data_IF_573193289803
#
_entry.id   IF_573193289803
#
_cell.length_a   1.000
_cell.length_b   1.000
_cell.length_c   1.000
_cell.angle_alpha   90.00
_cell.angle_beta   90.00
_cell.angle_gamma   90.00
#
_symmetry.space_group_name_H-M   'P 1'
#
loop_
_entity.id
_entity.type
_entity.pdbx_description
1 polymer ?
#
# COMPACT_ATOMS: atom_id res chain seq x y z
N UNK A 1 -36.51 -22.21 -23.97
CA UNK A 1 -35.60 -21.06 -23.30
C UNK A 1 -36.36 -19.74 -23.09
N UNK A 2 -36.10 -19.24 -22.25
CA UNK A 2 -36.92 -18.06 -22.32
C UNK A 2 -36.40 -16.82 -22.71
N UNK A 3 -36.72 -16.08 -23.28
CA UNK A 3 -35.94 -14.40 -24.06
C UNK A 3 -35.69 -13.83 -22.47
N UNK A 4 -35.75 -13.75 -21.31
CA UNK A 4 -35.07 -13.06 -20.24
C UNK A 4 -33.71 -14.02 -20.00
N UNK A 5 -33.97 -15.36 -20.38
CA UNK A 5 -32.22 -15.61 -19.91
C UNK A 5 -31.41 -15.78 -21.24
N UNK A 6 -32.30 -15.56 -22.32
CA UNK A 6 -31.08 -15.17 -23.11
C UNK A 6 -30.38 -13.71 -23.01
N UNK A 7 -31.01 -12.87 -22.68
CA UNK A 7 -30.50 -11.77 -22.68
C UNK A 7 -29.70 -11.63 -21.40
N UNK A 8 -30.34 -12.34 -19.98
CA UNK A 8 -29.18 -12.17 -18.76
C UNK A 8 -27.78 -12.53 -19.82
N UNK A 9 -27.98 -13.64 -20.25
CA UNK A 9 -26.64 -14.44 -20.86
C UNK A 9 -25.90 -13.47 -21.63
N UNK A 10 -26.41 -12.52 -22.44
CA UNK A 10 -25.92 -11.95 -23.23
C UNK A 10 -24.89 -10.42 -22.78
N UNK A 11 -25.75 -9.81 -21.87
CA UNK A 11 -25.50 -8.88 -20.53
C UNK A 11 -23.95 -9.30 -19.50
N UNK A 12 -24.38 -10.42 -19.61
CA UNK A 12 -23.28 -10.46 -17.98
C UNK A 12 -22.32 -11.08 -18.99
N UNK A 13 -21.89 -11.81 -20.17
CA UNK A 13 -20.85 -11.97 -21.34
C UNK A 13 -20.06 -10.47 -21.56
N UNK A 14 -20.90 -10.01 -22.14
CA UNK A 14 -20.52 -8.12 -22.75
C UNK A 14 -19.59 -7.96 -21.59
N UNK A 15 -20.34 -8.09 -20.13
CA UNK A 15 -19.82 -6.89 -18.80
C UNK A 15 -18.33 -7.68 -18.68
N UNK A 16 -18.58 -8.71 -18.74
CA UNK A 16 -17.50 -10.16 -18.30
C UNK A 16 -15.87 -9.68 -18.91
N UNK A 17 -16.20 -9.96 -20.21
CA UNK A 17 -14.83 -9.94 -21.36
C UNK A 17 -14.84 -8.11 -20.95
N UNK A 18 -15.52 -7.33 -21.07
CA UNK A 18 -14.69 -5.96 -21.04
C UNK A 18 -13.95 -5.45 -19.26
N UNK A 19 -14.42 -6.54 -18.50
CA UNK A 19 -13.96 -6.17 -17.22
C UNK A 19 -12.43 -7.13 -17.25
N UNK A 20 -12.61 -8.41 -17.55
CA UNK A 20 -10.79 -8.90 -17.65
C UNK A 20 -10.17 -7.91 -18.48
N UNK A 21 -10.99 -7.62 -20.03
CA UNK A 21 -9.64 -6.59 -20.60
C UNK A 21 -9.17 -5.70 -20.09
N UNK A 22 -10.16 -4.97 -19.37
CA UNK A 22 -9.49 -3.54 -18.30
C UNK A 22 -8.95 -4.18 -16.99
N UNK A 23 -8.59 -5.46 -16.48
CA UNK A 23 -8.45 -5.61 -15.45
C UNK A 23 -6.70 -5.69 -15.59
N UNK A 24 -6.37 -6.40 -16.09
CA UNK A 24 -4.39 -6.11 -16.54
C UNK A 24 -4.28 -5.40 -18.41
N UNK A 25 -3.21 -4.69 -18.03
CA UNK A 25 -2.87 -3.45 -19.03
C UNK A 25 -2.13 -4.23 -19.74
N UNK A 26 -2.67 -4.20 -20.72
CA UNK A 26 -1.70 -5.49 -22.00
C UNK A 26 -0.33 -4.64 -22.39
N UNK A 27 1.23 -5.15 -21.63
CA UNK A 27 1.94 -4.68 -22.15
C UNK A 27 2.39 -4.84 -23.62
N UNK A 28 2.71 -3.91 -24.56
CA UNK A 28 3.88 -4.09 -25.67
C UNK A 28 4.92 -5.12 -25.75
N UNK A 29 4.58 -6.88 -25.90
CA UNK A 29 5.53 -7.66 -26.41
C UNK A 29 5.62 -7.93 -27.38
N UNK A 30 7.38 -6.84 -27.85
CA UNK A 30 7.55 -6.91 -28.99
C UNK A 30 8.24 -8.15 -29.19
N UNK A 31 8.66 -9.00 -28.33
CA UNK A 31 9.37 -10.29 -28.47
C UNK A 31 8.01 -11.40 -29.42
N UNK A 32 6.88 -11.16 -28.75
CA UNK A 32 5.82 -12.08 -29.52
C UNK A 32 5.23 -11.59 -30.42
N UNK A 33 5.57 -10.35 -30.19
CA UNK A 33 5.21 -9.26 -32.33
C UNK A 33 6.02 -10.15 -32.89
N UNK A 34 7.33 -9.99 -32.78
CA UNK A 34 8.19 -10.41 -33.68
C UNK A 34 8.17 -12.21 -33.91
N UNK A 35 7.99 -12.81 -32.99
CA UNK A 35 7.86 -14.42 -32.96
C UNK A 35 6.17 -14.61 -33.81
N UNK A 36 4.87 -13.78 -33.76
CA UNK A 36 4.30 -14.31 -34.55
C UNK A 36 4.39 -13.62 -35.41
N UNK A 37 5.03 -12.09 -36.04
CA UNK A 37 5.37 -12.27 -37.97
C UNK A 37 6.44 -13.16 -38.37
N UNK A 38 7.29 -13.81 -37.64
CA UNK A 38 7.98 -14.96 -38.05
C UNK A 38 7.23 -16.31 -38.55
N UNK A 39 6.25 -17.07 -37.72
CA UNK A 39 6.28 -18.21 -37.36
C UNK A 39 4.74 -17.96 -37.18
N UNK A 40 3.56 -17.20 -37.08
CA UNK A 40 2.40 -17.04 -37.04
C UNK A 40 2.04 -17.38 -36.06
N UNK A 41 0.81 -17.60 -35.33
CA UNK A 41 0.63 -17.83 -33.89
C UNK A 41 0.64 -19.29 -33.65
N UNK A 42 1.44 -20.05 -33.10
CA UNK A 42 1.71 -21.19 -32.54
C UNK A 42 0.96 -21.91 -31.88
N UNK A 43 0.41 -21.43 -30.69
CA UNK A 43 -0.29 -21.66 -29.78
C UNK A 43 -2.01 -20.98 -30.15
N UNK A 44 -3.25 -21.87 -30.07
CA UNK A 44 -4.46 -21.79 -30.10
C UNK A 44 -4.63 -20.04 -28.93
N UNK A 45 -5.08 -19.26 -28.95
CA UNK A 45 -5.90 -18.76 -28.15
C UNK A 45 -7.40 -19.85 -27.45
N UNK A 46 -7.52 -19.68 -26.37
CA UNK A 46 -8.72 -20.44 -25.95
C UNK A 46 -10.06 -19.59 -25.36
N UNK A 47 -11.03 -20.14 -25.82
CA UNK A 47 -12.23 -19.01 -26.08
C UNK A 47 -13.65 -20.28 -24.91
N UNK A 48 -14.27 -19.99 -23.86
CA UNK A 48 -15.78 -20.58 -24.03
C UNK A 48 -16.64 -19.63 -24.53
N UNK A 49 -17.45 -20.80 -24.15
CA UNK A 49 -18.96 -20.11 -25.20
C UNK A 49 -19.03 -18.73 -25.84
N UNK A 50 -19.76 -18.51 -26.91
CA UNK A 50 -19.53 -17.24 -27.30
C UNK A 50 -18.85 -16.28 -27.27
N UNK A 51 -16.98 -16.57 -27.63
CA UNK A 51 -15.89 -15.86 -27.64
C UNK A 51 -15.90 -15.15 -26.25
N UNK A 52 -15.77 -15.64 -25.16
CA UNK A 52 -15.48 -15.04 -23.86
C UNK A 52 -13.58 -15.74 -24.58
N UNK A 53 -12.74 -14.55 -24.23
CA UNK A 53 -11.75 -15.14 -24.07
C UNK A 53 -10.57 -15.31 -22.85
N UNK A 54 -10.48 -16.88 -22.32
CA UNK A 54 -10.09 -17.18 -21.61
C UNK A 54 -8.59 -17.07 -21.40
N UNK A 55 -7.33 -17.60 -22.61
CA UNK A 55 -6.40 -17.18 -22.80
C UNK A 55 -6.04 -16.83 -24.22
N UNK A 56 -4.83 -16.16 -24.55
CA UNK A 56 -4.46 -15.05 -25.70
C UNK A 56 -4.31 -13.88 -25.68
N UNK A 57 -5.04 -13.15 -25.13
CA UNK A 57 -5.23 -11.90 -24.93
C UNK A 57 -4.01 -10.77 -25.52
N UNK A 58 -2.85 -11.12 -25.32
CA UNK A 58 -1.31 -10.55 -26.20
C UNK A 58 -1.78 -11.16 -27.83
N UNK A 59 -1.80 -12.28 -27.84
CA UNK A 59 -1.62 -12.95 -28.93
C UNK A 59 -2.89 -12.41 -30.09
N UNK A 60 -4.18 -12.18 -29.21
CA UNK A 60 -5.46 -11.43 -30.11
C UNK A 60 -5.34 -10.03 -30.23
N UNK A 61 -4.29 -9.30 -29.65
CA UNK A 61 -3.87 -8.03 -29.97
C UNK A 61 -3.16 -8.08 -30.52
N UNK A 62 -1.77 -8.69 -30.53
CA UNK A 62 -0.97 -8.40 -31.59
C UNK A 62 -1.71 -8.86 -32.99
N UNK A 63 -2.05 -9.82 -33.29
CA UNK A 63 -2.96 -10.55 -34.45
C UNK A 63 -3.48 -9.24 -35.04
N UNK A 64 -4.83 -8.48 -34.29
CA UNK A 64 -5.26 -7.23 -34.14
C UNK A 64 -4.73 -5.96 -35.13
N UNK A 65 -3.57 -5.57 -34.45
CA UNK A 65 -3.08 -4.81 -34.65
C UNK A 65 -1.60 -4.79 -36.19
N UNK A 66 -1.65 -6.41 -36.62
CA UNK A 66 -0.78 -7.01 -37.66
C UNK A 66 -1.92 -6.95 -38.62
N UNK A 67 -3.27 -6.68 -38.47
CA UNK A 67 -4.32 -7.46 -39.31
C UNK A 67 -4.34 -9.09 -39.85
N UNK A 68 -3.94 -9.69 -38.90
CA UNK A 68 -4.07 -10.99 -39.45
C UNK A 68 -5.72 -11.61 -39.44
N UNK A 69 -6.05 -12.06 -40.48
CA UNK A 69 -7.34 -12.14 -40.18
C UNK A 69 -7.92 -13.81 -39.78
N UNK A 70 -6.49 -14.69 -39.61
CA UNK A 70 -7.18 -16.12 -39.60
C UNK A 70 -6.45 -16.17 -37.77
N UNK A 71 -7.23 -16.50 -36.91
CA UNK A 71 -6.92 -16.82 -35.13
C UNK A 71 -6.94 -18.14 -35.04
N UNK A 72 -5.96 -19.28 -34.80
CA UNK A 72 -6.55 -20.32 -34.22
C UNK A 72 -6.40 -20.25 -33.04
N UNK A 73 -7.93 -21.16 -32.55
CA UNK A 73 -8.83 -21.03 -31.46
C UNK A 73 -9.14 -22.33 -31.30
N UNK A 74 -8.92 -22.48 -29.56
CA UNK A 74 -9.88 -24.08 -29.67
C UNK A 74 -10.67 -23.21 -28.50
N UNK A 75 -12.07 -24.13 -29.09
CA UNK A 75 -13.23 -23.76 -28.05
C UNK A 75 -13.44 -24.80 -27.13
N UNK A 76 -13.94 -24.11 -25.54
CA UNK A 76 -14.31 -24.73 -24.60
C UNK A 76 -15.95 -24.92 -24.36
N UNK A 77 -16.42 -26.12 -25.54
CA UNK A 77 -17.74 -26.29 -25.70
C UNK A 77 -18.11 -27.29 -24.57
N UNK A 78 -19.36 -27.10 -24.27
CA UNK A 78 -20.26 -28.33 -23.40
C UNK A 78 -19.93 -28.72 -21.95
N UNK A 79 -18.53 -28.97 -21.77
CA UNK A 79 -18.03 -29.75 -20.50
C UNK A 79 -17.24 -28.31 -19.42
N UNK A 80 -17.72 -27.06 -19.46
CA UNK A 80 -17.14 -26.39 -17.96
C UNK A 80 -18.38 -25.15 -18.10
N UNK A 81 -18.36 -25.42 -17.05
CA UNK A 81 -19.69 -23.98 -16.61
C UNK A 81 -18.66 -22.92 -16.34
N UNK A 82 -19.74 -22.08 -16.44
CA UNK A 82 -19.03 -20.28 -16.29
C UNK A 82 -17.96 -20.27 -14.99
N UNK A 83 -18.37 -20.72 -13.73
CA UNK A 83 -17.79 -20.89 -12.40
C UNK A 83 -16.25 -20.90 -13.52
N UNK A 84 -15.95 -22.50 -13.82
CA UNK A 84 -14.72 -23.27 -14.00
C UNK A 84 -14.41 -22.28 -15.40
N UNK A 85 -15.18 -21.63 -16.39
CA UNK A 85 -14.31 -20.87 -17.40
C UNK A 85 -13.62 -19.46 -16.88
N UNK A 86 -13.67 -18.81 -15.49
CA UNK A 86 -13.63 -17.70 -15.03
C UNK A 86 -12.58 -18.10 -14.04
N UNK A 87 -12.74 -19.42 -13.57
CA UNK A 87 -11.23 -20.05 -12.53
C UNK A 87 -10.34 -19.98 -13.61
N UNK A 88 -10.21 -20.58 -14.70
CA UNK A 88 -9.20 -20.89 -15.98
C UNK A 88 -8.74 -19.76 -16.56
N UNK A 89 -9.48 -18.39 -16.40
CA UNK A 89 -8.97 -17.04 -16.91
C UNK A 89 -8.31 -16.87 -15.52
N UNK A 90 -8.72 -17.15 -14.37
CA UNK A 90 -7.91 -16.16 -13.14
C UNK A 90 -6.50 -16.92 -12.96
N UNK A 91 -6.40 -18.42 -13.26
CA UNK A 91 -5.16 -18.98 -13.07
C UNK A 91 -4.09 -18.61 -13.90
N UNK A 92 -4.83 -17.88 -15.05
CA UNK A 92 -4.21 -17.55 -16.73
C UNK A 92 -3.31 -16.29 -16.06
N UNK A 93 -4.59 -15.23 -15.06
CA UNK A 93 -3.62 -14.13 -14.37
C UNK A 93 -2.84 -14.17 -13.27
N UNK A 94 -2.68 -15.62 -12.65
CA UNK A 94 -2.05 -15.54 -11.59
C UNK A 94 -0.71 -14.72 -11.35
N UNK A 95 0.13 -14.64 -10.01
CA UNK A 95 1.13 -13.65 -9.81
C UNK A 95 0.59 -12.27 -10.66
N UNK A 96 0.06 -11.61 -11.58
CA UNK A 96 -0.36 -10.67 -12.43
C UNK A 96 -0.94 -9.63 -11.58
N UNK A 97 -1.65 -10.30 -11.03
CA UNK A 97 -3.34 -9.00 -10.61
C UNK A 97 -2.62 -8.13 -8.95
N UNK A 98 -2.58 -7.22 -9.23
CA UNK A 98 -2.18 -6.39 -7.94
C UNK A 98 -3.35 -6.49 -6.69
N UNK A 99 -3.16 -6.02 -5.80
CA UNK A 99 -3.68 -6.75 -4.53
C UNK A 99 -5.24 -5.95 -5.09
N UNK A 100 -5.23 -4.13 -5.19
CA UNK A 100 -6.24 -3.78 -5.48
C UNK A 100 -7.06 -4.25 -7.07
N UNK A 101 -6.61 -5.02 -8.25
CA UNK A 101 -7.12 -5.75 -9.31
C UNK A 101 -8.13 -7.31 -8.43
N UNK A 102 -7.48 -7.99 -7.54
CA UNK A 102 -7.69 -9.22 -7.09
C UNK A 102 -9.29 -8.70 -6.45
N UNK A 103 -9.25 -7.75 -5.31
CA UNK A 103 -10.46 -7.12 -4.91
C UNK A 103 -11.81 -6.68 -5.70
N UNK A 104 -10.94 -6.35 -6.69
CA UNK A 104 -12.25 -5.86 -7.94
C UNK A 104 -12.34 -6.77 -8.43
N UNK A 105 -11.93 -7.56 -8.94
CA UNK A 105 -12.70 -8.99 -8.86
C UNK A 105 -13.59 -9.70 -8.22
N UNK A 106 -13.34 -10.13 -6.93
CA UNK A 106 -14.18 -10.09 -6.42
C UNK A 106 -15.21 -9.24 -5.69
N UNK A 107 -15.50 -8.12 -5.89
CA UNK A 107 -16.31 -7.20 -5.78
C UNK A 107 -17.50 -7.15 -7.52
N UNK A 108 -16.72 -7.48 -8.54
CA UNK A 108 -17.44 -7.34 -9.84
C UNK A 108 -17.93 -9.07 -9.26
N UNK A 109 -17.48 -9.82 -9.29
CA UNK A 109 -18.70 -11.04 -8.83
C UNK A 109 -19.53 -11.00 -7.91
N UNK A 110 -19.35 -10.40 -7.06
CA UNK A 110 -20.34 -10.17 -6.29
C UNK A 110 -21.61 -9.65 -6.41
N UNK A 111 -21.55 -8.45 -7.65
CA UNK A 111 -22.16 -7.47 -7.90
C UNK A 111 -22.86 -7.94 -8.90
N UNK A 112 -22.09 -8.44 -9.73
CA UNK A 112 -22.31 -8.43 -11.28
C UNK A 112 -22.51 -9.43 -11.88
N UNK A 113 -22.06 -11.06 -11.28
CA UNK A 113 -22.39 -12.57 -11.44
C UNK A 113 -23.35 -12.86 -10.00
N UNK A 114 -24.13 -13.64 -10.99
CA UNK A 114 -25.12 -14.58 -9.88
C UNK A 114 -24.26 -15.52 -8.99
N UNK A 115 -23.16 -15.60 -8.63
CA UNK A 115 -21.92 -16.09 -7.91
C UNK A 115 -21.94 -16.24 -6.20
N UNK A 116 -22.96 -17.57 -6.16
CA UNK A 116 -22.98 -17.17 -4.42
C UNK A 116 -21.75 -16.71 -3.87
N UNK A 117 -22.08 -16.35 -2.33
CA UNK A 117 -21.22 -15.87 -1.07
C UNK A 117 -20.70 -17.02 -1.26
N UNK A 118 -21.17 -18.14 -1.00
CA UNK A 118 -20.37 -19.38 -0.37
C UNK A 118 -19.01 -19.82 -1.72
N UNK A 119 -19.54 -20.07 -2.64
CA UNK A 119 -18.81 -19.95 -4.16
C UNK A 119 -17.52 -18.88 -3.97
N UNK A 120 -17.71 -17.55 -3.85
CA UNK A 120 -16.33 -16.99 -3.80
C UNK A 120 -15.42 -16.91 -2.36
N UNK A 121 -15.71 -17.41 -1.56
CA UNK A 121 -15.31 -17.56 -0.27
C UNK A 121 -14.81 -18.76 -0.63
N UNK A 122 -15.16 -20.26 -0.88
CA UNK A 122 -14.29 -21.44 -0.55
C UNK A 122 -13.54 -21.45 -2.15
N UNK A 123 -14.26 -21.04 -3.21
CA UNK A 123 -13.47 -21.33 -4.72
C UNK A 123 -12.67 -20.02 -4.90
N UNK A 124 -13.30 -18.93 -5.30
CA UNK A 124 -12.40 -17.34 -5.63
C UNK A 124 -11.34 -17.16 -4.55
N UNK A 125 -11.88 -16.64 -3.73
CA UNK A 125 -10.97 -16.20 -2.92
C UNK A 125 -9.22 -16.97 -3.28
N UNK A 126 -9.50 -17.99 -2.28
CA UNK A 126 -8.26 -18.85 -3.04
C UNK A 126 -7.38 -18.80 -4.02
N UNK A 127 -7.83 -18.28 -5.18
CA UNK A 127 -7.47 -18.39 -6.62
C UNK A 127 -6.72 -17.01 -6.69
N UNK A 128 -7.52 -16.33 -5.97
CA UNK A 128 -7.02 -14.63 -6.03
C UNK A 128 -5.92 -14.72 -4.57
N UNK A 129 -5.10 -15.84 -3.97
CA UNK A 129 -4.24 -16.18 -3.04
C UNK A 129 -4.74 -15.23 -1.87
N UNK A 130 -6.16 -14.99 -1.51
CA UNK A 130 -6.15 -14.80 -0.30
C UNK A 130 -6.73 -16.08 0.56
N UNK A 131 -7.17 -16.05 2.12
CA UNK A 131 -7.87 -17.18 2.58
C UNK A 131 -8.68 -17.23 2.37
N UNK A 132 -9.77 -18.29 2.43
CA UNK A 132 -10.88 -19.14 2.11
C UNK A 132 -11.62 -18.90 4.03
N UNK A 133 -12.14 -16.96 3.71
CA UNK A 133 -12.58 -16.82 5.29
C UNK A 133 -13.44 -15.60 5.09
N UNK A 134 -14.72 -15.60 5.72
CA UNK A 134 -15.63 -14.73 5.10
C UNK A 134 -15.45 -13.30 6.18
N UNK A 135 -14.37 -13.34 6.86
CA UNK A 135 -14.36 -11.75 7.08
C UNK A 135 -12.79 -11.07 6.48
N UNK A 136 -12.11 -11.90 5.30
CA UNK A 136 -11.62 -11.43 4.52
C UNK A 136 -12.37 -10.95 3.20
N UNK A 137 -13.65 -11.85 2.97
CA UNK A 137 -14.36 -11.29 1.97
C UNK A 137 -15.07 -10.01 2.15
N UNK A 138 -15.44 -9.92 3.58
CA UNK A 138 -15.59 -8.66 3.88
C UNK A 138 -15.09 -7.18 4.29
N UNK A 139 -13.90 -7.91 4.11
CA UNK A 139 -12.64 -6.63 3.91
C UNK A 139 -12.31 -6.07 2.55
N UNK A 140 -13.02 -7.06 1.83
CA UNK A 140 -12.45 -6.85 0.30
C UNK A 140 -13.47 -5.97 -0.29
N UNK A 141 -14.80 -6.22 0.11
CA UNK A 141 -16.18 -5.28 0.00
C UNK A 141 -15.77 -3.84 0.88
N UNK A 142 -14.98 -3.88 1.49
CA UNK A 142 -15.08 -2.78 2.38
C UNK A 142 -14.15 -2.14 2.04
N UNK A 143 -13.02 -2.40 1.51
CA UNK A 143 -12.04 -1.94 0.61
C UNK A 143 -11.98 -1.14 -0.53
N UNK A 144 -13.38 -1.93 -1.42
CA UNK A 144 -13.96 -1.12 -2.61
C UNK A 144 -15.01 0.09 -2.54
N UNK A 145 -15.15 0.39 -0.82
CA UNK A 145 -15.80 1.89 -0.71
C UNK A 145 -15.16 2.71 -0.42
N UNK A 146 -13.64 2.49 -0.53
CA UNK A 146 -12.59 3.69 -0.52
C UNK A 146 -12.51 4.61 -1.92
N UNK A 147 -12.38 6.17 -1.62
CA UNK A 147 -12.25 6.50 -3.31
C UNK A 147 -11.51 6.24 -4.01
N UNK A 148 -11.59 6.11 -5.48
CA UNK A 148 -10.75 6.30 -6.38
C UNK A 148 -9.07 6.23 -6.27
N UNK A 149 -8.92 7.63 -5.52
CA UNK A 149 -7.28 8.32 -5.61
C UNK A 149 -6.82 7.29 -4.72
N UNK A 150 -7.49 6.82 -3.49
CA UNK A 150 -6.73 6.31 -2.44
C UNK A 150 -6.10 5.02 -3.08
N UNK A 151 -7.37 4.02 -3.78
CA UNK A 151 -7.50 2.84 -4.82
C UNK A 151 -6.21 2.48 -5.39
N UNK A 152 -6.21 3.94 -6.22
CA UNK A 152 -4.85 4.02 -7.22
C UNK A 152 -3.73 4.10 -6.06
N UNK A 153 -3.77 4.87 -5.32
CA UNK A 153 -2.25 4.84 -4.17
C UNK A 153 -2.16 4.42 -3.68
N UNK A 154 -3.01 2.90 -3.12
CA UNK A 154 -2.78 1.59 -2.52
C UNK A 154 -2.15 0.47 -3.43
N UNK A 155 -2.48 0.97 -4.83
CA UNK A 155 -1.54 0.22 -5.71
C UNK A 155 -0.18 0.01 -5.71
N UNK A 156 -0.13 1.83 -6.17
CA UNK A 156 1.26 2.28 -6.81
C UNK A 156 2.16 2.09 -5.17
N UNK A 157 1.63 1.89 -4.25
CA UNK A 157 2.44 2.04 -3.34
C UNK A 157 2.68 0.16 -2.28
N UNK A 158 1.67 -0.54 -2.87
CA UNK A 158 1.74 -1.42 -2.68
C UNK A 158 1.15 -2.10 -1.59
N UNK A 159 0.38 -1.32 -0.90
CA UNK A 159 -0.49 -2.05 0.00
C UNK A 159 -0.69 -3.25 0.30
N UNK A 160 -0.46 -3.88 1.31
CA UNK A 160 -0.95 -4.92 2.09
C UNK A 160 -2.81 -5.01 2.43
N UNK A 161 -3.73 -6.55 2.00
CA UNK A 161 -5.18 -6.03 2.50
C UNK A 161 -5.20 -5.73 3.97
N UNK A 162 -4.02 -5.84 4.56
CA UNK A 162 -4.23 -5.15 6.03
C UNK A 162 -4.26 -3.48 6.40
N UNK A 163 -3.19 -3.31 5.41
CA UNK A 163 -3.40 -2.11 5.57
C UNK A 163 -4.00 -1.43 4.40
N UNK A 164 -4.60 -1.95 3.27
CA UNK A 164 -5.80 -0.68 2.92
C UNK A 164 -7.29 -1.10 3.47
N UNK A 165 -7.19 -1.92 4.40
CA UNK A 165 -8.58 -2.25 5.22
C UNK A 165 -8.30 -1.02 6.34
N UNK A 166 -7.40 -1.07 6.92
CA UNK A 166 -7.18 -0.04 7.78
C UNK A 166 -7.48 1.05 7.68
N UNK A 167 -7.14 1.69 6.05
CA UNK A 167 -7.75 2.94 5.53
C UNK A 167 -9.04 3.44 5.73
N UNK A 168 -10.27 1.85 5.83
CA UNK A 168 -11.73 1.91 5.94
C UNK A 168 -12.13 3.00 7.23
N UNK A 169 -11.35 2.89 8.00
CA UNK A 169 -11.72 3.17 9.48
C UNK A 169 -11.75 5.27 9.21
N UNK A 170 -11.47 5.74 8.60
CA UNK A 170 -11.10 7.22 8.14
C UNK A 170 -12.04 7.77 7.34
N UNK A 171 -12.63 9.13 7.78
CA UNK A 171 -13.38 9.78 7.09
C UNK A 171 -13.15 10.30 5.78
N UNK A 172 -14.27 10.28 4.58
CA UNK A 172 -14.01 10.27 3.20
C UNK A 172 -13.28 11.98 3.44
N UNK A 173 -13.37 12.77 4.26
CA UNK A 173 -13.16 14.51 3.94
C UNK A 173 -11.25 14.12 4.60
N UNK A 174 -11.15 13.66 5.43
CA UNK A 174 -10.06 13.32 5.73
C UNK A 174 -9.22 12.05 4.73
N UNK A 175 -9.58 11.54 4.02
CA UNK A 175 -8.96 10.68 2.96
C UNK A 175 -8.88 11.96 1.47
N UNK A 176 -9.99 12.30 1.02
CA UNK A 176 -9.70 13.21 0.39
C UNK A 176 -9.25 14.38 0.41
N UNK A 177 -8.39 14.44 1.75
CA UNK A 177 -8.05 15.85 1.71
C UNK A 177 -6.65 15.39 1.91
N UNK A 178 -6.03 13.87 1.98
CA UNK A 178 -4.35 13.59 1.80
C UNK A 178 -4.71 13.36 -0.03
N UNK A 179 -5.58 12.59 -0.54
CA UNK A 179 -5.44 12.67 -1.80
C UNK A 179 -5.32 13.92 -3.15
N UNK A 180 -5.96 14.63 -2.52
CA UNK A 180 -5.32 15.55 -3.03
C UNK A 180 -3.62 16.42 -3.15
N UNK A 181 -3.00 16.21 -2.10
CA UNK A 181 -1.60 16.24 -1.76
C UNK A 181 -0.72 15.17 -1.63
N UNK A 182 -0.72 14.11 -2.84
CA UNK A 182 -0.10 12.74 -2.47
C UNK A 182 1.13 13.10 -3.40
N UNK A 183 1.13 14.10 -4.88
CA UNK A 183 2.00 14.78 -5.19
C UNK A 183 2.91 15.53 -4.34
N UNK A 184 2.45 15.81 -3.32
CA UNK A 184 3.28 17.04 -2.43
C UNK A 184 4.43 15.77 -1.26
N UNK A 185 4.08 14.57 -1.37
CA UNK A 185 4.58 13.65 0.01
C UNK A 185 5.35 12.34 -1.01
N UNK A 186 6.27 11.79 -0.54
CA UNK A 186 7.16 10.49 -0.84
C UNK A 186 7.07 9.36 -0.09
N UNK A 187 4.82 9.34 0.33
CA UNK A 187 4.73 8.27 1.24
C UNK A 187 4.99 7.33 0.94
N UNK A 188 5.85 5.79 2.01
CA UNK A 188 5.72 4.71 1.69
C UNK A 188 4.19 4.05 2.55
N UNK A 189 3.61 3.32 2.10
CA UNK A 189 2.38 2.86 2.67
C UNK A 189 2.26 2.86 3.98
N UNK A 190 3.27 2.36 4.75
CA UNK A 190 2.81 2.49 6.42
C UNK A 190 3.36 3.79 6.84
N UNK A 191 4.00 4.61 5.91
CA UNK A 191 4.56 5.75 6.75
C UNK A 191 2.78 6.88 6.48
N UNK A 192 2.33 6.72 5.38
CA UNK A 192 1.03 6.76 5.09
C UNK A 192 -0.12 7.27 6.31
N UNK A 193 -0.15 5.59 6.69
CA UNK A 193 -1.12 5.03 7.70
C UNK A 193 -0.55 5.70 9.24
N UNK A 194 1.00 6.05 9.26
CA UNK A 194 1.26 6.76 10.33
C UNK A 194 0.97 8.18 10.64
N UNK A 195 0.96 8.94 9.51
CA UNK A 195 0.35 10.07 9.35
C UNK A 195 -1.29 10.50 9.19
N UNK A 196 -1.66 9.49 8.42
CA UNK A 196 -3.22 9.26 8.47
C UNK A 196 -3.84 9.27 9.98
N UNK A 197 -2.89 8.46 10.97
CA UNK A 197 -3.28 8.12 12.33
C UNK A 197 -3.22 9.04 13.41
N UNK A 198 -2.14 9.73 12.82
CA UNK A 198 -1.83 10.88 13.37
C UNK A 198 -2.41 12.46 13.57
N UNK A 199 -2.82 12.50 12.24
CA UNK A 199 -3.81 13.83 12.08
C UNK A 199 -5.08 13.44 12.42
N UNK A 200 -5.62 11.68 12.30
CA UNK A 200 -6.71 11.51 12.75
C UNK A 200 -7.03 11.21 14.74
N UNK A 201 -5.90 11.13 15.07
CA UNK A 201 -5.81 11.51 16.64
C UNK A 201 -5.68 12.81 16.87
N UNK A 202 -5.35 13.90 16.39
CA UNK A 202 -4.65 14.62 16.68
C UNK A 202 -6.40 15.91 16.35
N UNK A 203 -7.10 15.34 15.14
CA UNK A 203 -8.39 16.06 15.21
C UNK A 203 -9.57 15.39 15.74
N UNK A 204 -9.44 14.38 16.42
CA UNK A 204 -10.68 13.80 17.14
C UNK A 204 -10.20 14.25 18.71
N UNK A 205 -9.13 14.59 19.26
CA UNK A 205 -8.63 15.04 20.41
C UNK A 205 -8.98 16.48 21.10
N UNK A 206 -8.89 17.10 19.89
CA UNK A 206 -9.32 18.44 19.53
C UNK A 206 -10.47 19.20 19.03
N UNK A 207 -11.44 17.75 18.65
CA UNK A 207 -12.61 18.44 18.07
C UNK A 207 -12.18 19.49 16.69
N UNK A 208 -11.29 19.25 16.06
CA UNK A 208 -10.89 20.17 14.97
C UNK A 208 -11.19 19.09 13.45
N UNK A 209 -11.80 20.42 12.53
CA UNK A 209 -11.88 20.02 11.32
C UNK A 209 -10.67 19.87 10.25
N UNK A 210 -10.55 19.21 9.47
CA UNK A 210 -9.64 18.56 8.84
C UNK A 210 -9.25 19.76 7.56
N UNK A 211 -10.11 20.68 7.39
CA UNK A 211 -9.80 21.81 6.70
C UNK A 211 -8.89 22.86 7.45
N UNK A 212 -9.34 22.87 8.94
CA UNK A 212 -8.82 23.69 9.53
C UNK A 212 -7.34 23.06 10.11
N UNK A 213 -6.85 21.98 10.03
CA UNK A 213 -5.98 21.08 10.32
C UNK A 213 -4.79 21.73 8.66
N UNK A 214 -5.32 21.68 7.59
CA UNK A 214 -4.13 21.85 6.88
C UNK A 214 -4.19 23.85 6.53
N UNK A 215 -5.71 24.08 7.16
CA UNK A 215 -5.31 25.63 7.05
C UNK A 215 -4.32 26.14 8.25
N UNK A 216 -3.56 25.47 9.02
CA UNK A 216 -2.46 26.01 9.71
C UNK A 216 -1.18 26.59 9.54
N UNK A 217 -1.11 27.83 9.39
CA UNK A 217 -0.04 28.69 9.05
C UNK A 217 1.28 28.45 9.00
N UNK A 218 1.55 27.56 10.25
CA UNK A 218 2.80 27.10 10.79
C UNK A 218 3.17 25.69 10.12
N UNK A 219 2.17 25.19 9.51
CA UNK A 219 2.21 23.51 8.67
C UNK A 219 2.64 23.94 7.74
N UNK A 220 1.70 25.13 7.09
CA UNK A 220 1.76 25.42 5.69
C UNK A 220 3.57 25.89 5.48
N UNK A 221 3.65 26.71 6.15
CA UNK A 221 5.65 27.54 6.45
C UNK A 221 6.45 26.30 6.65
N UNK A 222 6.36 24.91 7.24
CA UNK A 222 7.33 24.06 7.57
C UNK A 222 7.59 23.13 5.98
N UNK A 223 6.15 23.39 5.64
CA UNK A 223 6.29 22.77 4.52
C UNK A 223 6.51 23.48 3.13
N UNK A 224 5.95 24.18 2.86
CA UNK A 224 7.69 24.62 1.87
C UNK A 224 8.62 25.34 2.14
N UNK A 225 8.79 25.31 3.49
CA UNK A 225 10.38 25.55 3.48
C UNK A 225 11.43 24.28 2.69
N UNK A 226 10.81 22.93 2.85
CA UNK A 226 11.32 21.67 2.25
C UNK A 226 11.30 21.67 0.74
N UNK A 227 12.81 21.19 0.44
CA UNK A 227 12.85 21.21 -1.34
C UNK A 227 12.25 19.62 -1.86
N UNK A 228 12.41 18.61 -1.10
CA UNK A 228 12.34 17.60 -1.68
C UNK A 228 11.08 17.20 -0.93
N UNK A 229 9.98 16.21 -1.85
CA UNK A 229 8.58 15.68 -1.15
C UNK A 229 9.55 14.66 -0.06
N UNK A 230 10.33 14.16 0.01
CA UNK A 230 11.12 13.32 1.17
C UNK A 230 11.35 14.19 1.98
N UNK A 231 12.08 15.55 1.93
CA UNK A 231 12.16 16.32 3.11
C UNK A 231 10.82 16.71 3.73
N UNK A 232 9.37 16.93 2.86
CA UNK A 232 8.12 17.62 3.01
C UNK A 232 7.69 16.30 3.68
N UNK A 233 7.74 14.99 3.67
CA UNK A 233 7.29 13.93 4.42
C UNK A 233 7.97 13.90 5.85
N UNK A 234 9.46 14.08 6.06
CA UNK A 234 10.30 13.32 7.06
C UNK A 234 9.58 14.88 8.16
N UNK A 235 9.63 15.78 7.14
CA UNK A 235 8.92 17.30 8.35
C UNK A 235 7.72 17.14 8.95
N UNK A 236 6.78 16.81 8.12
CA UNK A 236 5.19 16.39 7.91
C UNK A 236 5.38 15.18 9.59
N UNK A 237 5.75 14.41 9.58
CA UNK A 237 5.86 13.43 10.10
C UNK A 237 6.73 14.10 11.52
N UNK A 238 7.82 14.49 11.52
CA UNK A 238 8.14 15.20 12.99
C UNK A 238 6.86 16.17 13.28
N UNK A 239 6.67 17.08 12.87
CA UNK A 239 5.05 18.04 12.88
C UNK A 239 4.59 17.15 13.69
N UNK A 240 3.85 16.22 12.96
CA UNK A 240 2.84 15.24 13.90
C UNK A 240 2.85 14.94 15.19
N UNK A 241 4.31 14.43 15.20
CA UNK A 241 4.73 13.82 16.50
C UNK A 241 5.05 14.94 17.63
N UNK A 242 5.74 16.47 17.12
CA UNK A 242 5.29 17.47 18.20
C UNK A 242 3.78 17.80 18.86
N UNK A 243 2.82 17.79 17.98
CA UNK A 243 1.58 17.88 18.36
C UNK A 243 1.15 16.66 18.98
N UNK A 244 1.22 15.36 18.80
CA UNK A 244 0.76 14.64 19.65
C UNK A 244 1.91 13.94 20.94
N UNK A 245 3.08 13.98 20.93
CA UNK A 245 3.48 14.39 22.05
C UNK A 245 4.45 14.79 22.43
N UNK A 246 4.20 16.18 22.78
CA UNK A 246 4.64 17.55 23.11
C UNK A 246 5.93 17.39 24.62
N UNK A 247 5.25 16.91 25.24
CA UNK A 247 5.61 16.41 26.57
C UNK A 247 6.93 15.45 26.35
N UNK A 248 6.78 14.64 25.27
CA UNK A 248 8.32 13.87 25.03
C UNK A 248 8.95 14.47 24.29
N UNK A 249 8.70 15.45 23.21
CA UNK A 249 9.72 15.89 22.61
C UNK A 249 10.62 16.71 23.23
N UNK A 250 10.04 17.49 24.44
CA UNK A 250 10.40 18.59 25.59
C UNK A 250 11.25 17.77 26.36
N UNK A 251 11.22 16.98 27.20
CA UNK A 251 11.89 15.87 27.92
C UNK A 251 13.22 15.02 26.89
N UNK A 252 12.86 15.47 25.53
CA UNK A 252 14.40 14.53 25.23
C UNK A 252 15.20 15.71 24.83
N UNK A 253 14.56 16.88 23.99
CA UNK A 253 15.29 17.97 24.36
C UNK A 253 16.02 18.25 25.48
N UNK A 254 16.00 18.39 26.78
CA UNK A 254 16.46 18.22 27.87
C UNK A 254 17.88 17.35 27.56
N UNK A 255 17.27 16.02 27.48
CA UNK A 255 18.61 14.98 27.36
C UNK A 255 19.46 15.18 26.00
N UNK A 256 18.80 16.02 25.19
CA UNK A 256 19.59 15.73 24.16
C UNK A 256 20.60 16.98 24.36
N UNK A 257 20.55 17.71 25.07
CA UNK A 257 20.81 18.93 25.71
C UNK A 257 21.89 18.92 26.40
N UNK A 258 21.29 17.58 27.18
CA UNK A 258 22.85 17.54 28.76
C UNK A 258 23.76 16.70 27.65
N UNK A 259 23.38 16.03 27.00
CA UNK A 259 24.17 14.66 26.58
C UNK A 259 24.96 15.54 25.19
N UNK A 260 24.68 16.45 24.58
CA UNK A 260 25.58 17.18 23.94
C UNK A 260 26.84 17.97 24.90
N UNK A 261 26.81 18.16 25.75
CA UNK A 261 27.78 18.55 27.01
C UNK A 261 28.70 17.82 27.39
N UNK A 262 28.69 16.43 26.75
CA UNK A 262 29.57 15.91 27.29
C UNK A 262 30.97 15.65 26.43
N UNK A 263 32.10 15.13 26.65
CA UNK A 263 33.14 15.33 26.33
C UNK A 263 33.41 15.13 24.64
N UNK A 264 34.33 15.34 23.75
CA UNK A 264 34.22 14.64 22.77
C UNK A 264 34.97 13.31 22.63
N UNK A 265 34.41 12.78 22.30
CA UNK A 265 34.55 10.77 22.57
C UNK A 265 33.79 9.75 23.12
N UNK A 266 32.90 10.66 24.16
CA UNK A 266 31.86 9.99 25.24
C UNK A 266 30.25 10.37 24.43
N UNK A 267 29.07 9.14 23.73
CA UNK A 267 27.45 9.66 23.64
C UNK A 267 27.17 8.65 24.50
N UNK A 268 25.84 9.10 24.60
CA UNK A 268 25.02 8.62 25.34
C UNK A 268 23.85 8.35 24.42
N UNK A 269 23.15 6.84 24.47
CA UNK A 269 22.04 6.44 24.11
C UNK A 269 21.25 6.26 25.01
N UNK A 270 20.01 6.60 24.92
CA UNK A 270 18.80 6.05 25.40
C UNK A 270 17.80 5.82 24.72
N UNK A 271 16.36 5.13 25.34
CA UNK A 271 15.35 5.33 24.77
C UNK A 271 14.40 6.62 24.68
N UNK A 272 14.23 6.52 23.24
CA UNK A 272 13.56 8.18 22.57
C UNK A 272 12.19 7.91 23.22
N UNK A 273 11.55 6.94 23.59
CA UNK A 273 10.11 6.48 24.06
C UNK A 273 10.21 6.98 25.73
N UNK A 274 11.18 6.83 26.34
CA UNK A 274 11.42 6.61 27.74
C UNK A 274 10.38 5.75 28.71
N UNK A 275 10.55 4.87 28.15
CA UNK A 275 9.68 3.50 28.76
C UNK A 275 11.11 2.91 29.82
N UNK A 276 11.95 2.81 29.26
CA UNK A 276 13.16 2.09 29.86
C UNK A 276 14.34 3.26 30.26
N UNK A 277 14.48 3.15 31.95
CA UNK A 277 15.32 3.99 32.16
C UNK A 277 16.60 3.58 32.61
N UNK A 278 17.18 2.95 31.19
CA UNK A 278 18.42 2.38 30.35
C UNK A 278 19.29 3.71 29.84
N UNK A 279 20.54 3.87 30.49
CA UNK A 279 21.33 4.88 29.20
C UNK A 279 22.36 3.88 28.81
N UNK A 280 22.75 3.48 27.98
CA UNK A 280 23.94 3.32 27.16
C UNK A 280 25.30 4.46 26.88
N UNK A 281 26.31 4.24 27.50
CA UNK A 281 27.35 5.27 27.23
C UNK A 281 28.43 4.83 26.59
N UNK A 282 28.61 5.13 25.14
CA UNK A 282 29.33 4.47 24.19
C UNK A 282 31.15 5.31 24.57
N UNK A 283 32.52 5.10 24.65
CA UNK A 283 33.19 5.59 24.81
C UNK A 283 34.36 5.24 23.56
N UNK A 284 34.79 5.88 22.57
CA UNK A 284 35.40 6.15 21.17
C UNK A 284 36.74 6.29 21.61
N UNK A 285 37.79 5.30 21.82
CA UNK A 285 38.85 5.44 22.15
C UNK A 285 39.88 4.81 20.72
N UNK A 286 41.05 5.62 20.48
CA UNK A 286 42.03 5.11 19.47
C UNK A 286 43.51 4.43 20.39
N UNK A 287 43.58 4.08 21.85
CA UNK A 287 44.53 3.90 22.44
C UNK A 287 44.19 3.55 23.88
N UNK A 288 45.29 2.73 24.85
CA UNK A 288 44.87 2.65 26.32
C UNK A 288 45.13 3.56 27.06
N UNK A 289 45.90 4.80 26.54
CA UNK A 289 46.06 6.01 27.55
C UNK A 289 44.92 6.65 27.26
N UNK A 290 44.43 6.88 26.03
CA UNK A 290 43.25 7.46 25.27
C UNK A 290 41.80 7.25 26.05
N UNK A 291 41.51 5.71 26.72
CA UNK A 291 40.82 5.20 27.46
C UNK A 291 40.61 5.62 28.50
N UNK A 292 41.68 5.24 28.92
CA UNK A 292 42.31 5.55 30.54
C UNK A 292 41.71 7.28 30.68
N UNK A 293 41.88 8.07 29.85
CA UNK A 293 41.80 9.70 30.30
C UNK A 293 40.63 9.65 29.79
N UNK A 294 39.60 9.31 28.84
CA UNK A 294 38.62 9.47 28.29
C UNK A 294 36.95 8.62 30.05
N UNK A 295 38.19 7.65 30.40
CA UNK A 295 37.28 7.09 31.67
C UNK A 295 37.81 8.09 32.48
N UNK A 296 38.74 8.41 33.12
CA UNK A 296 39.02 9.97 34.11
C UNK A 296 38.23 10.47 33.74
N UNK A 297 37.75 11.05 33.08
CA UNK A 297 37.30 12.21 32.51
C UNK A 297 35.53 12.43 32.62
N UNK A 298 34.90 11.14 32.37
CA UNK A 298 33.39 10.63 32.93
C UNK A 298 34.00 10.47 33.97
N UNK A 299 34.76 10.20 34.98
CA UNK A 299 34.81 9.89 36.38
C UNK A 299 34.96 11.07 37.18
N UNK A 300 34.57 12.52 36.53
CA UNK A 300 34.86 13.58 36.90
C UNK A 300 33.77 14.33 37.28
N UNK A 301 33.43 14.47 38.77
CA UNK A 301 32.35 14.61 39.18
C UNK A 301 31.09 15.37 38.46
N UNK A 302 31.45 16.42 37.73
CA UNK A 302 30.56 17.33 36.59
C UNK A 302 30.30 16.63 35.76
N UNK A 303 30.94 15.64 35.28
CA UNK A 303 30.49 14.55 34.01
C UNK A 303 29.93 13.59 34.48
N UNK A 304 29.87 13.43 35.70
CA UNK A 304 29.00 12.04 36.56
C UNK A 304 27.55 13.23 36.94
N UNK A 305 27.90 13.96 37.08
CA UNK A 305 26.55 14.49 37.60
C UNK A 305 25.63 15.14 36.39
N UNK A 306 26.07 15.39 34.96
CA UNK A 306 25.15 15.42 33.83
C UNK A 306 25.28 14.24 33.54
N UNK A 307 25.54 12.91 33.36
CA UNK A 307 25.16 11.61 33.42
C UNK A 307 24.03 11.11 34.23
N UNK A 308 23.83 11.75 35.50
CA UNK A 308 23.01 10.96 36.76
C UNK A 308 21.66 12.10 36.44
N UNK A 309 22.04 13.46 35.99
CA UNK A 309 20.65 14.30 35.49
C UNK A 309 19.74 13.85 34.24
N UNK A 310 20.73 13.07 33.48
CA UNK A 310 20.22 12.74 32.03
C UNK A 310 19.54 11.24 32.91
N UNK A 311 19.98 10.34 33.27
CA UNK A 311 19.11 9.31 33.90
C UNK A 311 17.75 9.95 34.87
N UNK A 312 18.37 11.01 35.69
CA UNK A 312 16.86 11.31 36.56
C UNK A 312 15.72 12.20 35.57
N UNK A 313 16.36 12.40 34.28
CA UNK A 313 15.53 12.68 32.80
C UNK A 313 14.43 11.96 32.16
N UNK A 314 14.81 10.13 32.43
CA UNK A 314 14.21 9.28 32.27
C UNK A 314 13.12 9.13 32.79
#
# INVERSE_FOLDING_TARGET
MSLQNCLHDTITKNILSSFFENLVPVEPNSKLSVSIVENGILSPIIVWKDKLLIDGQQRLLIARDLKINDIPMVMLQDMVDLESAIECRLLSLKGRLTLIQRIKVIQFFHSHLDITRVTLINRFLPLLDFSSQEHIFRQCLKVMELPSEILSFCEEKKFSLKQAYQLTRFSTALLDSFSTRFSMFSFSASVFIECMDGVHDYLRKHKIEVASFWGNKALLQLLEASKTEAERTLTFRNYLKSLLLPTLIEQNKIITNLAAKLPKGISIKWDPALENKEVQISIISRSKEDLKKQLTTLSNDQEMDTVSSIIDSL
#
